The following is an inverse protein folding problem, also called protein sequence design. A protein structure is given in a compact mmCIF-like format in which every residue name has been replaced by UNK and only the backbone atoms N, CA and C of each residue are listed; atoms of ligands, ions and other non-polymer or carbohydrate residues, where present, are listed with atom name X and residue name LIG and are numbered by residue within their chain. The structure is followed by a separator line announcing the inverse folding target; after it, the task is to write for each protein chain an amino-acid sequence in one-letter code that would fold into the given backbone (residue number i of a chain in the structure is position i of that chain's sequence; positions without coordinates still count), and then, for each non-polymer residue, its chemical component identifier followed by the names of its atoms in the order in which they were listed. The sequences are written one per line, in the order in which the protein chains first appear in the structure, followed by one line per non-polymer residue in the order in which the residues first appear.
data_IF_388497497995
#
_entry.id   IF_388497497995
#
_cell.length_a   1.000
_cell.length_b   1.000
_cell.length_c   1.000
_cell.angle_alpha   90.00
_cell.angle_beta   90.00
_cell.angle_gamma   90.00
#
_symmetry.space_group_name_H-M   'P 1'
#
loop_
_entity.id
_entity.type
_entity.pdbx_description
1 polymer ?
#
# COMPACT_ATOMS: atom_id res chain seq x y z
N UNK A 1 -29.30 38.50 3.17
CA UNK A 1 -28.44 37.47 2.40
C UNK A 1 -29.28 37.02 1.61
N UNK A 2 -30.43 35.88 1.81
CA UNK A 2 -31.48 35.54 0.98
C UNK A 2 -31.66 36.40 -0.41
N UNK A 3 -32.06 37.89 -0.44
CA UNK A 3 -32.40 37.90 -1.49
C UNK A 3 -31.60 38.45 -2.57
N UNK A 4 -30.15 38.44 -1.69
CA UNK A 4 -28.75 38.40 -2.84
C UNK A 4 -28.72 37.36 -3.80
N UNK A 5 -28.13 36.53 -3.11
CA UNK A 5 -28.42 34.90 -3.83
C UNK A 5 -29.65 34.88 -5.09
N UNK A 6 -30.38 35.10 -4.36
CA UNK A 6 -31.50 35.25 -5.68
C UNK A 6 -31.51 36.13 -6.90
N UNK A 7 -30.81 37.20 -6.47
CA UNK A 7 -30.52 38.09 -7.68
C UNK A 7 -29.57 37.49 -8.44
N UNK A 8 -28.24 37.31 -7.75
CA UNK A 8 -27.03 36.68 -8.93
C UNK A 8 -27.57 34.96 -9.22
N UNK A 9 -28.27 34.57 -8.95
CA UNK A 9 -28.42 33.65 -9.69
C UNK A 9 -29.58 33.44 -11.05
N UNK A 10 -30.85 34.86 -10.65
CA UNK A 10 -31.66 35.00 -12.07
C UNK A 10 -30.58 35.72 -12.90
N UNK A 11 -29.65 36.53 -12.42
CA UNK A 11 -28.57 37.22 -13.83
C UNK A 11 -27.80 36.40 -14.10
N UNK A 12 -27.39 35.14 -13.86
CA UNK A 12 -27.06 33.96 -14.00
C UNK A 12 -27.46 33.50 -14.96
N UNK A 13 -28.77 33.25 -14.79
CA UNK A 13 -29.91 32.29 -16.08
C UNK A 13 -30.61 33.14 -16.81
N UNK A 14 -30.51 34.52 -16.88
CA UNK A 14 -30.62 35.77 -18.01
C UNK A 14 -29.49 35.46 -19.20
N UNK A 15 -28.35 35.63 -18.39
CA UNK A 15 -26.68 35.95 -19.17
C UNK A 15 -26.66 34.67 -19.91
N UNK A 16 -27.07 33.58 -19.52
CA UNK A 16 -27.09 32.31 -19.88
C UNK A 16 -28.05 31.95 -20.88
N UNK A 17 -29.44 32.18 -20.90
CA UNK A 17 -30.59 32.19 -21.74
C UNK A 17 -30.37 33.46 -22.91
N UNK A 18 -29.81 34.27 -22.44
CA UNK A 18 -29.17 35.55 -23.71
C UNK A 18 -28.47 35.51 -24.81
N UNK A 19 -27.23 34.78 -24.11
CA UNK A 19 -26.43 34.33 -24.94
C UNK A 19 -27.00 33.00 -25.82
N UNK A 20 -27.85 32.22 -25.27
CA UNK A 20 -28.28 31.24 -26.16
C UNK A 20 -29.13 31.75 -26.99
N UNK A 21 -30.22 32.43 -27.09
CA UNK A 21 -31.57 33.39 -27.58
C UNK A 21 -30.54 33.87 -28.92
N UNK A 22 -29.65 34.56 -28.99
CA UNK A 22 -28.40 35.38 -29.66
C UNK A 22 -28.07 34.66 -30.40
N UNK A 23 -27.38 33.44 -30.00
CA UNK A 23 -26.86 32.15 -30.78
C UNK A 23 -27.78 31.33 -31.58
N UNK A 24 -29.25 31.28 -31.56
CA UNK A 24 -30.65 30.39 -32.13
C UNK A 24 -30.46 32.18 -33.49
N UNK A 25 -30.49 32.89 -33.15
CA UNK A 25 -30.56 33.89 -34.35
C UNK A 25 -29.44 33.95 -35.59
N UNK A 26 -27.72 33.72 -35.31
CA UNK A 26 -26.65 33.52 -36.17
C UNK A 26 -26.54 32.59 -36.38
N UNK A 27 -26.55 31.47 -35.96
CA UNK A 27 -26.03 30.06 -36.42
C UNK A 27 -27.01 29.04 -37.05
N UNK A 28 -26.59 28.00 -37.89
CA UNK A 28 -26.72 26.94 -38.49
C UNK A 28 -27.72 26.12 -37.26
N UNK A 29 -28.86 25.25 -36.89
CA UNK A 29 -28.62 24.35 -36.08
C UNK A 29 -27.83 23.92 -35.93
N UNK A 30 -27.12 22.88 -37.21
CA UNK A 30 -25.71 22.06 -36.75
C UNK A 30 -24.62 22.95 -35.64
N UNK A 31 -24.22 24.78 -36.40
CA UNK A 31 -23.44 24.60 -35.83
C UNK A 31 -23.09 25.10 -34.01
N UNK A 32 -24.58 25.31 -34.12
CA UNK A 32 -25.09 25.56 -32.50
C UNK A 32 -24.99 23.98 -31.85
N UNK A 33 -25.70 23.19 -32.69
CA UNK A 33 -25.17 21.96 -31.91
C UNK A 33 -23.63 21.44 -31.76
N UNK A 34 -22.65 22.05 -32.68
CA UNK A 34 -21.29 21.36 -32.56
C UNK A 34 -20.54 22.39 -31.92
N UNK A 35 -21.33 23.71 -31.58
CA UNK A 35 -20.44 24.82 -30.62
C UNK A 35 -21.11 24.02 -29.05
N UNK A 36 -22.25 24.00 -28.78
CA UNK A 36 -22.49 22.92 -27.46
C UNK A 36 -21.77 22.10 -27.39
N UNK A 37 -21.28 21.25 -28.55
CA UNK A 37 -20.73 19.73 -28.17
C UNK A 37 -18.95 20.23 -27.67
N UNK A 38 -18.99 21.35 -28.62
CA UNK A 38 -17.33 21.66 -28.27
C UNK A 38 -17.40 22.17 -27.43
N UNK A 39 -18.20 22.63 -26.69
CA UNK A 39 -18.49 23.70 -24.85
C UNK A 39 -17.87 22.45 -23.72
N UNK A 40 -18.85 21.24 -24.26
CA UNK A 40 -19.25 20.11 -23.54
C UNK A 40 -17.95 19.03 -23.77
N UNK A 41 -17.41 19.08 -24.72
CA UNK A 41 -15.82 18.72 -24.94
C UNK A 41 -15.12 19.16 -24.42
N UNK A 42 -14.98 20.67 -24.28
CA UNK A 42 -14.04 21.41 -24.19
C UNK A 42 -13.47 21.89 -22.57
N UNK A 43 -14.21 21.02 -21.88
CA UNK A 43 -14.19 20.87 -20.11
C UNK A 43 -14.27 19.61 -19.86
N UNK A 44 -14.01 18.40 -20.35
CA UNK A 44 -14.24 17.32 -19.78
C UNK A 44 -13.01 17.25 -18.46
N UNK A 45 -13.65 17.61 -17.06
CA UNK A 45 -12.64 17.12 -16.03
C UNK A 45 -12.10 15.64 -16.14
N UNK A 46 -11.35 15.09 -15.80
CA UNK A 46 -10.76 13.95 -15.90
C UNK A 46 -11.44 13.51 -14.98
N UNK A 47 -11.70 11.95 -15.33
CA UNK A 47 -12.58 11.39 -13.71
C UNK A 47 -11.73 10.95 -12.88
N UNK A 48 -12.91 11.08 -11.52
CA UNK A 48 -11.84 11.12 -9.76
C UNK A 48 -10.81 9.91 -10.12
N UNK A 49 -9.82 10.28 -9.50
CA UNK A 49 -8.89 9.10 -9.93
C UNK A 49 -8.14 9.23 -8.45
N UNK A 50 -7.68 7.55 -7.86
CA UNK A 50 -6.85 7.83 -6.43
C UNK A 50 -5.89 6.54 -6.67
N UNK A 51 -4.31 7.13 -6.47
CA UNK A 51 -3.21 6.13 -6.80
C UNK A 51 -2.82 5.62 -5.65
N UNK A 52 -2.58 4.29 -5.99
CA UNK A 52 -2.64 4.01 -4.40
C UNK A 52 -0.49 2.98 -5.03
N UNK A 53 -0.01 3.42 -4.03
CA UNK A 53 1.39 2.62 -4.18
C UNK A 53 1.77 1.60 -2.83
N UNK A 54 1.37 0.23 -3.45
CA UNK A 54 1.61 -1.01 -2.63
C UNK A 54 3.61 -1.43 -2.11
N UNK A 55 2.83 -1.49 -0.85
CA UNK A 55 4.67 -1.54 -0.32
C UNK A 55 4.50 -3.07 0.84
N UNK A 56 5.44 -3.47 1.28
CA UNK A 56 5.43 -4.53 1.93
C UNK A 56 6.16 -4.09 3.16
N UNK A 57 6.56 -4.88 3.60
CA UNK A 57 6.87 -5.41 5.18
C UNK A 57 8.02 -4.36 5.55
N UNK A 58 7.73 -3.79 6.75
CA UNK A 58 8.39 -2.49 7.14
C UNK A 58 9.14 -3.05 8.59
N UNK A 59 10.30 -3.22 8.69
CA UNK A 59 10.80 -3.83 10.62
C UNK A 59 11.64 -2.71 10.70
N UNK A 60 11.33 -2.13 11.68
CA UNK A 60 11.65 -0.40 12.18
C UNK A 60 12.93 -1.26 13.66
N UNK A 61 12.88 -2.17 13.52
CA UNK A 61 13.29 -3.03 14.86
C UNK A 61 14.78 -2.97 14.47
N UNK A 62 16.02 -3.86 15.38
CA UNK A 62 16.81 -4.73 15.40
C UNK A 62 17.87 -4.00 14.35
N UNK A 63 18.40 -4.52 13.25
CA UNK A 63 19.47 -3.46 12.26
C UNK A 63 19.34 -2.46 12.01
N UNK A 64 18.16 -2.39 11.74
CA UNK A 64 17.58 -0.87 11.15
C UNK A 64 17.12 0.13 12.19
N UNK A 65 17.23 -0.35 13.61
CA UNK A 65 17.02 1.06 14.72
C UNK A 65 18.58 1.17 14.98
N UNK A 66 19.28 -0.16 14.76
CA UNK A 66 20.89 0.29 14.90
C UNK A 66 21.31 1.39 14.55
N UNK A 67 21.20 1.41 12.99
CA UNK A 67 21.46 2.26 11.61
C UNK A 67 20.74 3.56 11.74
N UNK A 68 19.88 3.55 12.25
CA UNK A 68 19.01 4.72 11.79
C UNK A 68 19.27 5.64 13.42
N UNK A 69 19.89 4.88 14.18
CA UNK A 69 20.36 5.61 15.10
C UNK A 69 21.61 6.45 14.91
N UNK A 70 22.70 5.08 14.01
CA UNK A 70 23.92 5.73 13.75
C UNK A 70 24.21 6.77 12.64
N UNK A 71 22.95 6.74 11.92
CA UNK A 71 23.27 7.83 11.04
C UNK A 71 22.13 8.83 10.54
N UNK A 72 21.73 8.56 11.98
CA UNK A 72 20.66 9.95 12.02
C UNK A 72 18.97 9.22 11.30
N UNK A 73 17.75 9.32 11.72
CA UNK A 73 16.57 8.63 11.33
C UNK A 73 15.98 9.51 10.43
N UNK A 74 16.60 10.98 9.87
CA UNK A 74 16.31 11.40 8.64
C UNK A 74 17.24 11.17 7.77
N UNK A 75 17.95 10.12 7.54
CA UNK A 75 18.94 9.42 6.06
C UNK A 75 18.49 8.14 6.36
N UNK A 76 17.78 7.64 6.46
CA UNK A 76 16.93 6.10 6.42
C UNK A 76 16.94 5.81 5.32
N UNK A 77 16.11 6.63 4.58
CA UNK A 77 15.59 6.83 3.15
C UNK A 77 15.94 7.66 1.86
N UNK A 78 16.97 8.68 2.46
CA UNK A 78 17.61 9.96 1.31
C UNK A 78 18.96 9.80 1.13
N UNK A 79 19.85 8.45 0.76
CA UNK A 79 20.86 8.01 0.11
C UNK A 79 20.93 8.75 -0.94
N UNK A 80 21.87 9.88 -0.83
CA UNK A 80 22.04 10.18 -2.20
C UNK A 80 20.77 11.33 -3.21
N UNK A 81 19.71 11.57 -2.26
CA UNK A 81 19.12 12.40 -2.90
C UNK A 81 18.09 11.12 -4.12
N UNK A 82 18.09 9.53 -3.64
CA UNK A 82 17.19 8.70 -4.20
C UNK A 82 15.87 8.32 -3.51
N UNK A 83 15.01 8.56 -3.95
CA UNK A 83 13.65 8.17 -3.67
C UNK A 83 12.93 7.19 -4.97
N UNK A 84 13.12 6.03 -4.59
CA UNK A 84 12.02 5.04 -5.68
C UNK A 84 10.45 5.54 -5.52
N UNK A 85 10.07 6.29 -4.76
CA UNK A 85 8.77 6.57 -4.71
C UNK A 85 8.45 8.31 -5.83
N UNK A 86 9.31 8.97 -5.88
CA UNK A 86 9.54 10.19 -6.92
C UNK A 86 8.83 9.47 -8.08
N UNK A 87 9.14 7.97 -8.08
CA UNK A 87 9.31 7.81 -9.74
C UNK A 87 7.96 7.22 -10.28
N UNK A 88 6.83 7.16 -9.55
CA UNK A 88 5.45 7.46 -9.22
C UNK A 88 4.71 8.91 -9.55
N UNK A 89 3.89 8.85 -10.78
CA UNK A 89 3.40 9.33 -11.34
C UNK A 89 2.75 10.59 -10.10
N UNK A 90 1.53 9.56 -9.33
CA UNK A 90 1.13 9.96 -8.06
C UNK A 90 1.85 10.86 -7.80
N UNK A 91 3.16 10.00 -6.78
CA UNK A 91 3.60 10.94 -6.12
C UNK A 91 4.03 12.73 -6.73
N UNK A 92 4.20 12.77 -8.18
CA UNK A 92 4.06 13.87 -8.62
C UNK A 92 2.84 15.19 -8.70
N UNK A 93 1.67 14.30 -8.90
CA UNK A 93 0.49 15.11 -8.80
C UNK A 93 -0.37 15.08 -7.63
N UNK A 94 0.26 14.52 -6.55
CA UNK A 94 -0.27 15.05 -5.26
C UNK A 94 -1.78 14.75 -4.85
N UNK A 95 -2.55 13.20 -5.31
CA UNK A 95 -3.21 12.26 -4.60
C UNK A 95 -3.34 10.73 -4.52
N UNK A 96 -2.04 10.53 -3.34
CA UNK A 96 -0.98 8.94 -3.27
C UNK A 96 -1.80 8.51 -2.09
N UNK A 97 -2.08 7.18 -1.98
CA UNK A 97 -2.29 6.28 -0.89
C UNK A 97 -0.66 5.52 -1.19
N UNK A 98 0.05 5.69 0.05
CA UNK A 98 1.21 4.92 0.09
C UNK A 98 1.02 3.72 0.96
N UNK A 99 0.75 2.57 0.96
CA UNK A 99 0.23 1.43 1.97
C UNK A 99 1.14 0.63 1.66
N UNK A 100 1.70 0.38 3.31
CA UNK A 100 2.78 -0.82 3.64
C UNK A 100 2.06 -1.97 5.03
N UNK A 101 2.90 -2.56 5.21
CA UNK A 101 2.48 -3.65 6.37
C UNK A 101 3.99 -3.16 7.44
N UNK A 102 3.52 -2.43 8.52
CA UNK A 102 3.80 -2.30 9.46
C UNK A 102 4.73 -3.73 10.89
N UNK A 103 5.64 -4.59 9.93
CA UNK A 103 5.91 -5.79 10.92
C UNK A 103 6.54 -5.64 12.29
N UNK A 104 6.77 -4.32 13.06
CA UNK A 104 7.18 -4.24 14.06
C UNK A 104 6.40 -3.19 15.17
N UNK A 105 6.84 -3.58 16.42
CA UNK A 105 5.81 -2.32 17.17
C UNK A 105 6.64 -1.30 17.96
N UNK A 106 6.33 -0.38 18.16
CA UNK A 106 6.93 0.41 18.85
C UNK A 106 6.73 -0.04 20.54
N UNK A 107 7.88 0.27 21.35
CA UNK A 107 7.96 -0.17 22.19
C UNK A 107 8.94 0.84 23.05
N UNK A 108 8.37 1.53 24.60
CA UNK A 108 9.45 2.01 25.47
C UNK A 108 10.33 0.98 25.92
N UNK A 109 10.33 -0.45 25.98
CA UNK A 109 11.49 -1.64 25.73
C UNK A 109 12.18 -1.86 25.23
N UNK A 110 12.15 -1.19 23.49
CA UNK A 110 12.67 -2.10 22.28
C UNK A 110 14.17 -1.79 22.75
N UNK A 111 15.28 -1.09 23.75
CA UNK A 111 16.46 -0.89 23.81
C UNK A 111 16.84 -2.10 24.74
N UNK A 112 15.65 -2.49 25.47
CA UNK A 112 15.81 -4.35 26.03
C UNK A 112 16.34 -5.31 25.99
N UNK A 113 17.68 -6.11 26.57
CA UNK A 113 18.14 -7.31 25.66
C UNK A 113 17.04 -8.22 25.31
N UNK A 114 16.54 -8.85 24.35
CA UNK A 114 16.13 -10.17 24.53
C UNK A 114 16.97 -11.05 24.11
N UNK A 115 16.87 -11.82 24.49
CA UNK A 115 17.50 -13.78 24.39
C UNK A 115 16.39 -13.85 22.57
N UNK A 116 15.33 -13.42 22.14
CA UNK A 116 14.46 -13.67 21.56
C UNK A 116 14.91 -12.86 20.24
N UNK A 117 15.32 -12.89 18.84
CA UNK A 117 15.63 -12.13 18.41
C UNK A 117 14.82 -11.60 17.20
N UNK A 118 13.92 -12.46 17.29
CA UNK A 118 12.22 -12.35 16.57
C UNK A 118 11.25 -11.76 16.85
N UNK A 119 11.66 -11.05 18.29
CA UNK A 119 10.90 -10.07 18.96
C UNK A 119 11.35 -8.65 18.20
N UNK A 120 10.41 -7.94 17.09
CA UNK A 120 10.10 -7.18 16.41
C UNK A 120 9.80 -5.50 17.42
N UNK A 121 10.57 -5.20 17.97
CA UNK A 121 10.15 -4.06 19.31
C UNK A 121 11.72 -2.37 18.55
N UNK A 122 10.43 -1.83 18.20
CA UNK A 122 11.19 -0.92 17.87
C UNK A 122 11.34 0.13 18.29
N UNK A 123 12.47 1.37 18.52
CA UNK A 123 12.11 2.79 19.28
C UNK A 123 11.36 3.69 18.58
N UNK A 124 10.44 4.12 19.71
CA UNK A 124 9.89 5.18 18.63
C UNK A 124 10.00 6.07 18.39
N UNK A 125 11.58 6.53 18.40
CA UNK A 125 11.92 7.67 17.90
C UNK A 125 11.88 7.10 16.25
N UNK A 126 12.13 5.94 15.51
CA UNK A 126 11.70 5.46 14.89
C UNK A 126 10.95 5.90 13.93
N UNK A 127 9.72 6.50 14.15
CA UNK A 127 8.66 7.46 14.02
C UNK A 127 9.07 8.03 12.77
N UNK A 128 10.74 8.49 13.09
CA UNK A 128 10.79 9.70 12.01
C UNK A 128 10.87 9.03 10.77
N UNK A 129 11.53 7.70 10.78
CA UNK A 129 11.82 7.11 9.35
C UNK A 129 10.32 7.19 8.49
N UNK A 130 9.17 6.88 9.30
CA UNK A 130 7.67 6.72 8.41
C UNK A 130 7.16 7.97 8.14
N UNK A 131 7.96 8.85 8.74
CA UNK A 131 7.43 10.38 8.47
C UNK A 131 8.18 10.76 7.04
N UNK A 132 9.60 10.29 7.34
CA UNK A 132 10.42 10.79 6.10
C UNK A 132 9.72 10.14 4.72
N UNK A 133 9.50 8.62 4.91
CA UNK A 133 8.68 8.22 4.13
C UNK A 133 7.22 8.43 3.24
N UNK A 134 6.50 8.41 4.32
CA UNK A 134 5.23 9.95 4.24
C UNK A 134 5.58 10.86 3.20
N UNK A 135 6.62 11.62 3.78
CA UNK A 135 6.61 13.12 2.64
C UNK A 135 5.13 13.63 3.34
N UNK A 136 4.67 14.22 1.84
CA UNK A 136 3.55 14.93 1.48
C UNK A 136 1.90 14.26 1.59
N UNK A 137 2.82 13.21 1.22
CA UNK A 137 1.69 11.95 0.90
C UNK A 137 0.26 11.02 2.13
N UNK A 138 -0.45 10.37 1.93
CA UNK A 138 -1.02 9.49 2.56
C UNK A 138 -0.15 8.74 2.85
N UNK A 139 -0.18 8.34 4.55
CA UNK A 139 0.55 6.64 4.62
C UNK A 139 -0.56 6.19 5.32
N UNK A 140 -0.45 4.90 4.75
CA UNK A 140 -1.10 4.11 5.46
C UNK A 140 -0.79 2.22 5.63
N UNK A 141 -0.89 2.11 7.00
CA UNK A 141 -0.37 1.04 7.73
C UNK A 141 -1.21 0.06 7.73
N UNK A 142 -1.01 -1.62 7.25
CA UNK A 142 -1.80 -2.69 7.89
C UNK A 142 -1.13 -2.66 9.23
N UNK A 143 -1.29 -3.17 10.51
CA UNK A 143 -0.55 -3.86 11.32
C UNK A 143 -1.11 -5.32 11.32
N UNK A 144 -1.52 -5.73 11.14
CA UNK A 144 -2.13 -6.89 10.74
C UNK A 144 -1.31 -8.66 10.46
N UNK A 145 0.03 -9.04 11.57
CA UNK A 145 0.91 -9.84 10.95
C UNK A 145 1.39 -10.53 11.98
N UNK A 146 2.48 -11.41 12.17
CA UNK A 146 2.51 -12.31 13.34
C UNK A 146 3.77 -11.70 14.12
N UNK A 147 4.02 -10.28 13.66
CA UNK A 147 4.76 -9.63 15.20
C UNK A 147 3.64 -8.73 15.70
N UNK A 148 2.44 -8.69 15.71
CA UNK A 148 1.76 -7.32 16.20
C UNK A 148 1.86 -7.55 17.94
N UNK A 149 2.20 -8.92 18.25
CA UNK A 149 2.08 -8.72 19.43
C UNK A 149 3.46 -8.99 20.27
N UNK A 150 4.63 -8.72 19.79
CA UNK A 150 5.84 -8.77 19.94
C UNK A 150 6.20 -8.22 21.55
N UNK A 151 5.43 -6.68 21.58
CA UNK A 151 5.60 -5.91 22.66
C UNK A 151 4.04 -6.19 23.09
N UNK A 152 3.23 -7.14 23.53
CA UNK A 152 2.13 -7.35 23.50
C UNK A 152 0.95 -6.09 23.82
N UNK A 153 0.35 -6.15 24.61
CA UNK A 153 -0.71 -4.37 24.51
C UNK A 153 -0.24 -3.22 24.92
N UNK A 154 0.82 -3.02 25.67
CA UNK A 154 1.90 -2.00 25.34
C UNK A 154 2.20 -1.66 24.08
N UNK A 155 2.34 -2.74 23.16
CA UNK A 155 3.35 -2.27 22.38
C UNK A 155 2.10 -2.14 21.60
N UNK A 156 1.03 -2.87 21.41
CA UNK A 156 0.16 -2.46 20.59
C UNK A 156 -0.38 -1.37 20.27
N UNK A 157 -0.54 -0.65 22.01
CA UNK A 157 -1.06 0.43 22.34
C UNK A 157 -0.13 1.72 22.06
N UNK A 158 1.52 1.50 22.56
CA UNK A 158 2.31 2.66 22.13
C UNK A 158 2.38 2.98 20.15
N UNK A 159 2.00 1.51 19.76
CA UNK A 159 2.24 1.84 18.07
C UNK A 159 0.98 2.86 17.97
N UNK A 160 0.20 1.91 18.09
CA UNK A 160 -1.17 3.07 17.43
C UNK A 160 -1.25 4.71 18.05
N UNK A 161 -1.19 4.64 19.23
CA UNK A 161 -1.02 5.99 19.96
C UNK A 161 0.30 6.64 18.69
N UNK A 162 1.49 6.56 18.87
CA UNK A 162 2.64 6.95 18.16
C UNK A 162 2.45 7.47 16.85
N UNK A 163 1.85 6.50 15.76
CA UNK A 163 1.49 6.43 14.38
C UNK A 163 -0.38 7.80 14.31
N UNK A 164 -1.03 7.82 15.35
CA UNK A 164 -1.69 8.96 15.46
C UNK A 164 -1.69 9.63 15.49
N UNK A 165 -0.70 10.28 16.79
CA UNK A 165 -0.11 11.51 17.36
C UNK A 165 0.98 12.45 15.36
N UNK A 166 1.40 11.41 14.60
CA UNK A 166 2.06 11.70 13.74
C UNK A 166 1.03 11.39 12.71
N UNK A 167 -0.58 11.58 12.40
CA UNK A 167 -1.02 11.79 11.30
C UNK A 167 -0.87 10.11 10.69
N UNK A 168 -0.48 9.13 11.07
CA UNK A 168 -0.18 8.63 10.37
C UNK A 168 -1.33 7.34 10.33
N UNK A 169 -1.91 6.59 9.02
CA UNK A 169 -3.23 5.89 9.16
C UNK A 169 -2.84 4.42 9.26
N UNK A 170 -3.25 3.76 10.31
CA UNK A 170 -3.27 2.51 10.60
C UNK A 170 -5.20 1.54 10.87
N UNK A 171 -4.90 0.09 10.55
CA UNK A 171 -5.94 -0.76 10.72
C UNK A 171 -5.07 -2.19 10.92
N UNK A 172 -6.37 -3.20 11.78
CA UNK A 172 -6.02 -4.87 11.67
C UNK A 172 -5.31 -4.85 12.74
N UNK A 173 -5.11 -4.07 13.50
CA UNK A 173 -4.20 -4.32 15.08
C UNK A 173 -4.70 -3.97 16.15
N UNK A 174 -5.29 -4.46 17.11
CA UNK A 174 -6.20 -3.76 18.27
C UNK A 174 -5.96 -4.40 19.67
N UNK A 175 -6.07 -3.36 20.69
CA UNK A 175 -6.35 -3.79 22.08
C UNK A 175 -7.39 -5.37 22.33
N UNK A 176 -8.38 -5.35 21.86
CA UNK A 176 -8.99 -6.77 21.64
C UNK A 176 -9.37 -7.14 20.19
N UNK A 177 -10.26 -8.35 20.27
CA UNK A 177 -10.59 -9.40 19.40
C UNK A 177 -11.55 -8.53 18.25
N UNK A 178 -12.70 -7.43 18.62
CA UNK A 178 -13.33 -6.17 17.89
C UNK A 178 -12.50 -5.47 17.71
N UNK A 179 -11.38 -4.70 18.56
CA UNK A 179 -10.42 -3.34 18.09
C UNK A 179 -9.86 -3.78 17.06
N UNK A 180 -9.32 -5.01 16.89
CA UNK A 180 -8.61 -5.77 15.71
C UNK A 180 -9.16 -6.09 14.50
N UNK A 181 -9.95 -6.08 14.63
CA UNK A 181 -11.36 -6.46 13.42
C UNK A 181 -12.05 -5.26 12.20
N UNK A 182 -11.23 -3.87 13.54
CA UNK A 182 -11.55 -2.49 12.52
C UNK A 182 -11.22 -2.41 10.76
N UNK A 183 -11.80 -1.64 10.31
CA UNK A 183 -11.43 -1.66 8.82
C UNK A 183 -11.44 -0.16 8.61
N UNK A 184 -10.47 -0.09 7.91
CA UNK A 184 -10.17 1.45 7.31
C UNK A 184 -10.92 1.98 6.21
N UNK A 185 -11.81 2.91 6.62
CA UNK A 185 -12.36 3.47 5.07
C UNK A 185 -12.06 5.39 4.78
N UNK A 186 -12.33 5.48 3.79
CA UNK A 186 -11.82 6.58 3.22
C UNK A 186 -12.52 7.17 2.20
N UNK A 187 -13.02 8.45 2.15
CA UNK A 187 -13.56 8.95 0.56
C UNK A 187 -12.06 9.73 0.25
N UNK A 188 -11.75 9.63 -1.47
CA UNK A 188 -10.93 10.32 -2.22
C UNK A 188 -11.11 10.72 -3.14
N UNK A 189 -11.57 11.49 -3.73
CA UNK A 189 -12.22 12.13 -5.44
C UNK A 189 -13.10 11.48 -5.40
N UNK A 190 -14.28 10.98 -4.60
CA UNK A 190 -15.66 10.39 -4.55
C UNK A 190 -16.12 9.06 -4.85
N UNK A 191 -14.57 8.60 -4.41
CA UNK A 191 -14.21 6.80 -4.29
C UNK A 191 -14.36 6.69 -2.98
N UNK A 192 -15.07 6.17 -2.51
CA UNK A 192 -15.08 4.84 -1.02
C UNK A 192 -14.38 3.73 -0.79
N UNK A 193 -13.81 4.24 -0.71
CA UNK A 193 -12.42 3.11 -0.38
C UNK A 193 -12.14 2.51 1.25
N UNK A 194 -12.43 1.10 1.08
CA UNK A 194 -12.73 0.27 2.09
C UNK A 194 -11.36 -0.99 2.02
N UNK A 195 -10.33 -0.72 3.14
CA UNK A 195 -9.71 -2.03 3.26
C UNK A 195 -9.87 -2.53 4.46
N UNK A 196 -9.73 -3.88 4.52
CA UNK A 196 -9.10 -5.05 5.67
C UNK A 196 -7.91 -5.60 5.85
N UNK A 197 -7.28 -6.09 6.82
CA UNK A 197 -6.09 -6.28 7.38
C UNK A 197 -6.41 -8.21 8.03
N UNK A 198 -5.52 -9.05 7.34
CA UNK A 198 -5.57 -10.03 8.32
C UNK A 198 -4.20 -10.56 8.29
N UNK A 199 -4.08 -11.25 9.63
CA UNK A 199 -2.54 -12.01 9.66
C UNK A 199 -3.13 -13.95 9.89
N UNK A 200 -2.44 -14.31 9.43
CA UNK A 200 -2.09 -15.87 9.82
C UNK A 200 -0.81 -16.03 10.23
N UNK A 201 -1.37 -16.48 11.50
CA UNK A 201 0.26 -16.75 12.83
C UNK A 201 0.03 -17.54 13.56
N UNK A 202 -1.28 -18.58 12.95
CA UNK A 202 -1.73 -19.12 14.39
C UNK A 202 -2.18 -18.49 15.93
N UNK A 203 -1.63 -19.22 16.69
CA UNK A 203 -1.69 -18.45 18.13
C UNK A 203 -0.50 -17.03 19.00
N UNK A 204 -0.17 -16.58 17.88
CA UNK A 204 1.07 -16.16 18.32
C UNK A 204 0.38 -14.44 18.46
N UNK A 205 -0.74 -13.84 18.34
CA UNK A 205 -1.04 -12.84 18.55
C UNK A 205 -2.76 -12.97 19.00
N UNK A 206 -2.22 -13.60 20.26
CA UNK A 206 -2.88 -13.95 21.47
C UNK A 206 -2.59 -13.43 22.62
N UNK A 207 -3.10 -12.42 23.32
CA UNK A 207 -2.58 -12.10 24.70
C UNK A 207 -3.95 -11.75 25.65
N UNK A 208 -3.85 -12.32 26.96
CA UNK A 208 -4.90 -12.15 27.72
C UNK A 208 -6.33 -12.84 27.15
N UNK A 209 -6.10 -13.67 26.71
CA UNK A 209 -7.30 -14.12 25.59
C UNK A 209 -7.95 -13.21 24.82
N UNK A 210 -7.17 -12.18 24.24
CA UNK A 210 -7.71 -11.15 22.86
C UNK A 210 -6.71 -11.52 21.95
N UNK A 211 -7.66 -11.62 20.94
CA UNK A 211 -6.36 -11.18 19.59
C UNK A 211 -6.33 -10.29 19.27
N UNK A 212 -4.80 -9.14 19.44
CA UNK A 212 -4.25 -8.62 18.79
C UNK A 212 -4.05 -7.99 17.45
N UNK A 213 -4.24 -8.97 16.62
CA UNK A 213 -4.22 -8.98 15.10
C UNK A 213 -5.39 -9.70 14.36
N UNK A 214 -6.13 -9.49 13.30
CA UNK A 214 -7.12 -9.72 12.89
C UNK A 214 -7.02 -11.14 12.36
N UNK A 215 -7.28 -12.59 12.61
CA UNK A 215 -6.91 -13.85 11.91
C UNK A 215 -8.49 -14.71 12.36
N UNK A 216 -9.71 -14.62 10.89
CA UNK A 216 -10.34 -15.08 10.78
C UNK A 216 -10.12 -16.77 10.46
N UNK A 217 -9.17 -17.08 10.02
CA UNK A 217 -8.61 -18.00 9.59
C UNK A 217 -9.95 -18.81 8.88
N UNK A 218 -10.78 -17.88 8.17
CA UNK A 218 -12.26 -18.51 8.09
C UNK A 218 -12.64 -17.91 6.78
N UNK A 219 -12.69 -18.84 5.48
CA UNK A 219 -12.95 -17.90 4.38
C UNK A 219 -14.56 -17.28 4.27
N UNK A 220 -15.49 -17.76 5.10
CA UNK A 220 -16.89 -17.70 5.71
C UNK A 220 -16.53 -15.92 5.64
N UNK A 221 -15.64 -15.69 7.33
CA UNK A 221 -15.40 -14.37 8.06
C UNK A 221 -14.74 -13.21 7.08
N UNK A 222 -14.22 -13.91 5.91
CA UNK A 222 -13.43 -13.06 5.41
C UNK A 222 -14.42 -12.47 4.02
N UNK A 223 -14.93 -13.26 3.93
CA UNK A 223 -16.50 -13.01 2.55
C UNK A 223 -17.35 -12.23 3.06
N UNK A 224 -17.45 -12.25 4.93
CA UNK A 224 -18.77 -11.60 5.37
C UNK A 224 -18.57 -10.33 5.47
N UNK A 225 -16.87 -9.88 5.80
CA UNK A 225 -16.37 -8.81 6.05
C UNK A 225 -16.49 -8.09 4.62
N UNK A 226 -16.46 -8.72 3.08
CA UNK A 226 -16.70 -8.26 2.25
C UNK A 226 -18.34 -7.90 1.71
N UNK A 227 -19.08 -8.48 2.06
CA UNK A 227 -20.18 -8.10 2.21
C UNK A 227 -20.70 -6.89 2.95
N UNK A 228 -20.44 -6.66 3.97
CA UNK A 228 -20.32 -5.80 5.30
C UNK A 228 -19.79 -4.27 4.12
N UNK A 229 -18.43 -4.45 3.52
CA UNK A 229 -18.06 -3.50 2.88
C UNK A 229 -18.69 -3.21 1.67
N UNK A 230 -19.46 -3.97 1.18
CA UNK A 230 -20.38 -3.45 -0.05
C UNK A 230 -21.67 -3.28 0.32
N UNK A 231 -22.34 -3.40 1.88
CA UNK A 231 -23.75 -3.16 2.29
C UNK A 231 -23.43 -1.77 2.68
N UNK A 232 -22.00 -0.94 3.25
CA UNK A 232 -21.49 0.10 3.71
C UNK A 232 -20.99 1.34 2.24
N UNK A 233 -21.34 0.61 1.29
CA UNK A 233 -21.67 1.18 -0.29
C UNK A 233 -19.74 1.65 -0.63
N UNK A 234 -18.74 0.99 -0.12
CA UNK A 234 -17.55 0.80 -0.83
C UNK A 234 -17.73 0.43 -1.92
N UNK A 235 -17.18 1.32 -2.84
CA UNK A 235 -16.59 1.45 -3.76
C UNK A 235 -15.33 0.33 -4.55
N UNK A 236 -14.68 0.54 -3.61
CA UNK A 236 -13.43 -0.66 -3.89
C UNK A 236 -12.89 -1.39 -2.73
N UNK A 237 -12.74 -2.32 -2.55
CA UNK A 237 -12.46 -3.32 -1.66
C UNK A 237 -11.11 -3.69 -1.83
N UNK A 238 -10.18 -3.39 -0.85
CA UNK A 238 -9.03 -4.08 -0.69
C UNK A 238 -8.79 -4.69 0.23
N UNK A 239 -8.30 -6.24 0.00
CA UNK A 239 -7.54 -6.89 1.46
C UNK A 239 -5.75 -6.92 1.60
N UNK A 240 -5.92 -6.83 2.47
CA UNK A 240 -3.57 -7.17 3.36
C UNK A 240 -3.95 -8.58 3.63
N UNK A 241 -3.17 -9.32 3.15
CA UNK A 241 -3.01 -10.67 3.88
C UNK A 241 -1.66 -11.11 4.31
N UNK A 242 -1.24 -11.01 5.07
CA UNK A 242 -0.14 -11.78 5.76
C UNK A 242 0.10 -13.24 5.98
N UNK A 243 0.38 -14.02 5.00
CA UNK A 243 -0.04 -15.08 5.30
C UNK A 243 1.31 -15.77 4.14
N UNK A 244 1.60 -17.06 4.57
CA UNK A 244 2.44 -17.73 3.75
C UNK A 244 3.56 -18.86 4.44
N UNK A 245 4.72 -19.04 3.39
CA UNK A 245 5.75 -19.50 4.13
C UNK A 245 7.01 -18.14 3.77
N UNK A 246 7.65 -17.92 4.85
CA UNK A 246 8.90 -17.36 4.44
C UNK A 246 9.96 -17.64 3.44
N UNK A 247 10.25 -17.04 2.57
CA UNK A 247 11.31 -17.59 2.27
C UNK A 247 10.96 -18.02 0.80
N UNK A 248 9.74 -18.71 0.37
CA UNK A 248 9.78 -19.52 -0.52
C UNK A 248 9.32 -18.78 -1.96
N UNK A 249 9.60 -19.36 -3.07
CA UNK A 249 9.50 -18.54 -4.22
C UNK A 249 8.01 -18.41 -4.93
N UNK A 250 7.22 -18.60 -4.35
CA UNK A 250 5.93 -18.74 -5.07
C UNK A 250 5.14 -19.10 -3.88
N UNK A 251 4.12 -18.42 -4.15
CA UNK A 251 2.68 -18.68 -3.37
C UNK A 251 1.60 -20.29 -3.44
N UNK A 252 1.45 -20.73 -2.55
CA UNK A 252 1.48 -22.17 -1.97
C UNK A 252 -0.77 -22.58 -2.90
N UNK A 253 -0.52 -23.52 -3.39
CA UNK A 253 -1.95 -23.63 -4.20
C UNK A 253 -3.14 -23.41 -2.67
N UNK A 254 -3.16 -23.15 -1.44
CA UNK A 254 -3.87 -22.54 -0.56
C UNK A 254 -4.04 -21.30 -0.66
N UNK A 255 -3.00 -20.63 -0.65
CA UNK A 255 -2.92 -19.13 -1.09
C UNK A 255 -3.85 -18.94 -2.29
N UNK A 256 -3.36 -19.46 -3.28
CA UNK A 256 -3.87 -19.09 -4.81
C UNK A 256 -5.71 -19.52 -4.70
N UNK A 257 -5.99 -20.43 -4.01
CA UNK A 257 -7.58 -20.60 -4.28
C UNK A 257 -8.22 -19.49 -2.86
N UNK A 258 -7.85 -19.23 -1.84
CA UNK A 258 -8.11 -18.31 -1.33
C UNK A 258 -8.08 -16.94 -1.34
N UNK A 259 -7.52 -16.84 -2.59
CA UNK A 259 -7.30 -14.89 -3.00
C UNK A 259 -8.56 -14.98 -4.09
N UNK A 260 -8.66 -16.47 -5.42
CA UNK A 260 -9.35 -16.57 -6.25
C UNK A 260 -10.80 -16.35 -5.68
N UNK A 261 -11.33 -16.72 -4.25
CA UNK A 261 -12.03 -17.04 -3.59
C UNK A 261 -12.57 -15.57 -2.98
N UNK A 262 -11.66 -14.99 -1.92
CA UNK A 262 -11.87 -13.17 -2.30
C UNK A 262 -12.12 -12.50 -3.00
N UNK A 263 -11.51 -12.85 -4.34
CA UNK A 263 -12.37 -11.87 -5.59
C UNK A 263 -13.58 -12.05 -6.47
N UNK A 264 -13.73 -13.76 -6.44
CA UNK A 264 -15.00 -14.49 -6.57
C UNK A 264 -16.16 -13.57 -5.58
N UNK A 265 -15.48 -13.42 -4.18
CA UNK A 265 -16.68 -12.99 -3.23
C UNK A 265 -16.66 -11.33 -3.35
N UNK A 266 -15.70 -10.76 -4.30
CA UNK A 266 -15.93 -9.08 -4.21
C UNK A 266 -15.09 -8.30 -3.91
N UNK A 267 -13.70 -8.63 -3.69
CA UNK A 267 -12.44 -7.86 -3.49
C UNK A 267 -12.34 -7.54 -4.54
N UNK A 268 -11.90 -6.45 -4.84
CA UNK A 268 -10.62 -5.27 -6.04
C UNK A 268 -9.67 -5.30 -6.08
N UNK A 269 -8.88 -5.54 -5.06
CA UNK A 269 -7.39 -5.84 -4.84
C UNK A 269 -6.98 -6.85 -3.51
N UNK A 270 -6.20 -7.46 -4.18
CA UNK A 270 -5.58 -8.60 -2.73
C UNK A 270 -4.21 -7.85 -2.36
N UNK A 271 -3.59 -8.12 -1.39
CA UNK A 271 -2.39 -7.53 -1.38
C UNK A 271 -1.78 -8.27 -0.08
N UNK A 272 -1.05 -9.61 -0.25
CA UNK A 272 0.09 -9.90 0.80
C UNK A 272 1.26 -10.18 0.71
N UNK A 273 1.30 -10.75 2.09
CA UNK A 273 3.13 -10.26 2.65
C UNK A 273 3.46 -11.65 3.35
N UNK A 274 4.50 -11.54 4.21
CA UNK A 274 4.72 -11.97 5.10
C UNK A 274 5.95 -13.03 4.53
N UNK A 275 6.07 -13.14 3.09
CA UNK A 275 7.29 -14.14 2.35
C UNK A 275 8.89 -13.62 2.43
N UNK A 276 8.62 -12.16 2.66
CA UNK A 276 10.21 -11.59 2.62
C UNK A 276 10.59 -11.29 1.58
N UNK A 277 10.27 -11.71 0.47
CA UNK A 277 10.78 -12.08 -1.09
C UNK A 277 9.88 -11.94 -1.80
N UNK A 278 9.60 -11.06 -2.79
CA UNK A 278 8.43 -11.39 -3.72
C UNK A 278 8.29 -12.41 -5.00
N UNK A 279 7.04 -12.21 -4.80
CA UNK A 279 6.51 -13.47 -5.49
C UNK A 279 5.55 -13.26 -6.63
N UNK A 280 5.43 -14.34 -7.56
CA UNK A 280 4.74 -13.82 -8.96
C UNK A 280 3.04 -13.29 -8.21
N UNK A 281 2.76 -12.16 -8.93
CA UNK A 281 1.57 -11.38 -8.72
C UNK A 281 0.24 -12.40 -10.26
N UNK A 282 -0.90 -12.07 -10.32
CA UNK A 282 -1.47 -12.28 -11.15
C UNK A 282 -3.10 -11.45 -11.60
N UNK A 283 -3.15 -10.99 -12.35
CA UNK A 283 -4.67 -10.92 -12.94
C UNK A 283 -5.80 -11.78 -12.87
N UNK A 284 -6.59 -11.97 -11.68
CA UNK A 284 -7.80 -12.27 -11.90
C UNK A 284 -8.86 -11.94 -12.07
N UNK A 285 -9.71 -12.39 -13.22
CA UNK A 285 -11.02 -11.24 -13.31
C UNK A 285 -10.90 -10.31 -13.52
N UNK A 286 -9.18 -9.54 -13.91
CA UNK A 286 -9.45 -8.31 -14.74
C UNK A 286 -8.76 -7.64 -12.67
N UNK A 287 -8.78 -8.34 -11.73
CA UNK A 287 -8.21 -8.08 -10.42
C UNK A 287 -6.90 -7.92 -10.36
N UNK A 288 -6.26 -7.16 -10.00
CA UNK A 288 -4.39 -7.34 -9.25
C UNK A 288 -4.59 -8.29 -7.84
N UNK A 289 -4.06 -9.25 -7.63
CA UNK A 289 -3.49 -10.32 -6.75
C UNK A 289 -2.08 -10.03 -6.56
N UNK A 290 -1.48 -9.43 -5.49
CA UNK A 290 -0.16 -9.54 -5.19
C UNK A 290 0.09 -10.68 -4.08
N UNK A 291 0.92 -11.32 -3.98
CA UNK A 291 0.83 -12.66 -3.62
C UNK A 291 1.77 -12.28 -2.31
N UNK A 292 3.44 -11.66 -2.59
CA UNK A 292 4.39 -10.84 -2.05
C UNK A 292 4.80 -9.65 -2.91
N UNK A 293 5.09 -8.72 -2.43
CA UNK A 293 6.35 -7.90 -2.79
C UNK A 293 7.56 -7.70 -2.28
N UNK A 294 7.85 -8.77 -1.14
CA UNK A 294 8.79 -8.96 -0.56
C UNK A 294 8.92 -7.54 0.65
N UNK A 295 10.32 -7.35 1.19
CA UNK A 295 10.82 -6.71 1.98
C UNK A 295 10.55 -5.04 1.14
N UNK A 296 10.04 -3.83 2.26
CA UNK A 296 10.28 -2.39 1.53
C UNK A 296 11.59 -2.08 2.67
N UNK A 297 11.80 -2.17 3.75
CA UNK A 297 12.90 -1.62 4.58
C UNK A 297 12.82 -3.37 5.65
N UNK A 298 14.34 -3.46 5.62
CA UNK A 298 14.08 -4.62 6.75
C UNK A 298 15.72 -5.05 7.00
N UNK A 299 16.54 -5.66 7.98
CA UNK A 299 17.35 -6.10 8.30
C UNK A 299 17.89 -7.45 7.58
N UNK A 300 17.78 -7.63 6.37
CA UNK A 300 18.07 -8.64 5.85
C UNK A 300 18.58 -8.13 4.45
N UNK A 301 19.46 -7.29 4.43
CA UNK A 301 20.32 -6.54 3.24
C UNK A 301 21.53 -7.53 3.85
N UNK A 302 22.51 -7.72 2.53
CA UNK A 302 23.95 -8.30 2.43
C UNK A 302 24.98 -7.02 3.25
N UNK A 303 24.81 -6.10 3.28
CA UNK A 303 25.14 -4.70 4.11
C UNK A 303 25.17 -4.95 6.09
N UNK A 304 23.84 -5.37 6.30
CA UNK A 304 23.63 -5.45 7.42
C UNK A 304 24.21 -6.26 8.20
N UNK A 305 24.91 -6.41 9.05
CA UNK A 305 25.41 -7.95 9.42
C UNK A 305 24.95 -7.65 11.11
N UNK A 306 23.97 -8.40 11.08
CA UNK A 306 23.37 -9.01 12.34
C UNK A 306 24.17 -8.89 13.73
N UNK A 307 25.74 -9.29 13.40
CA UNK A 307 26.56 -8.91 14.24
C UNK A 307 26.99 -7.97 14.53
N UNK A 308 27.40 -6.89 13.53
CA UNK A 308 27.09 -5.27 13.33
C UNK A 308 25.82 -4.55 14.71
N UNK A 309 24.86 -5.16 15.22
CA UNK A 309 23.97 -5.09 15.79
C UNK A 309 23.80 -5.49 16.78
N UNK A 310 24.88 -6.53 17.38
CA UNK A 310 24.97 -7.52 18.47
C UNK A 310 24.40 -8.90 18.70
N UNK A 311 23.38 -9.27 18.06
CA UNK A 311 23.06 -10.00 17.22
C UNK A 311 23.38 -11.38 16.66
N UNK A 312 23.73 -12.90 17.19
CA UNK A 312 24.49 -13.80 16.72
C UNK A 312 23.24 -14.40 15.50
N UNK A 313 23.39 -13.90 14.18
CA UNK A 313 22.87 -14.42 13.01
C UNK A 313 23.07 -15.15 12.23
N UNK A 314 22.80 -16.23 12.03
CA UNK A 314 23.30 -17.47 10.91
C UNK A 314 22.36 -17.25 9.53
N UNK A 315 22.43 -16.30 9.06
CA UNK A 315 21.02 -15.73 7.79
C UNK A 315 21.64 -15.51 6.33
N UNK A 316 23.32 -15.38 6.73
CA UNK A 316 24.07 -16.29 5.36
C UNK A 316 23.97 -16.72 4.43
N UNK A 317 23.82 -17.92 5.44
CA UNK A 317 23.66 -19.43 4.63
C UNK A 317 22.53 -19.55 3.52
N UNK A 318 21.44 -18.64 4.63
CA UNK A 318 19.98 -19.42 3.64
C UNK A 318 19.85 -18.11 2.15
N UNK A 319 20.46 -17.18 2.83
CA UNK A 319 20.42 -15.75 1.94
C UNK A 319 21.14 -16.54 0.85
N UNK A 320 22.05 -16.86 0.23
CA UNK A 320 22.58 -17.19 -0.68
C UNK A 320 22.40 -17.85 -1.55
N UNK A 321 21.31 -18.99 -1.34
CA UNK A 321 20.60 -19.52 -2.21
C UNK A 321 19.52 -19.64 -2.66
N UNK A 322 18.82 -18.46 -3.21
CA UNK A 322 17.96 -17.72 -2.90
C UNK A 322 18.09 -17.02 -4.46
N UNK A 323 17.04 -16.97 -5.34
CA UNK A 323 17.07 -16.55 -6.96
C UNK A 323 16.70 -15.30 -6.46
N UNK A 324 15.62 -14.79 -5.64
CA UNK A 324 15.25 -13.18 -5.36
C UNK A 324 15.38 -12.95 -4.33
N UNK A 325 16.29 -12.07 -3.94
CA UNK A 325 16.83 -11.41 -2.67
C UNK A 325 15.92 -10.68 -1.98
N UNK A 326 15.90 -10.68 -0.60
CA UNK A 326 15.17 -9.83 0.31
C UNK A 326 15.54 -8.59 0.69
N UNK A 327 16.80 -8.02 -0.12
CA UNK A 327 16.93 -6.53 0.19
C UNK A 327 16.95 -5.43 -1.37
N UNK A 328 15.87 -6.54 -2.66
CA UNK A 328 14.95 -6.21 -3.83
C UNK A 328 14.07 -5.44 -3.55
N UNK A 329 13.23 -4.35 -2.75
CA UNK A 329 11.27 -4.35 -2.71
C UNK A 329 11.49 -3.64 -4.28
N UNK A 330 9.89 -4.68 -3.90
CA UNK A 330 8.88 -4.28 -5.42
C UNK A 330 7.87 -3.61 -4.56
N UNK A 331 7.76 -2.44 -5.63
CA UNK A 331 6.45 -1.35 -5.52
C UNK A 331 5.67 -1.48 -6.36
N UNK A 332 4.31 -1.60 -6.65
CA UNK A 332 3.44 -1.52 -7.32
C UNK A 332 2.32 -0.55 -7.34
N UNK A 333 2.29 0.17 -8.45
CA UNK A 333 1.35 1.60 -8.53
C UNK A 333 0.14 0.76 -8.89
N UNK A 334 -0.96 1.40 -8.62
CA UNK A 334 -2.69 0.89 -8.87
C UNK A 334 -2.98 2.29 -9.19
N UNK A 335 -3.72 2.69 -10.39
CA UNK A 335 -4.82 4.06 -10.58
C UNK A 335 -6.16 3.25 -10.48
N UNK A 336 -6.95 3.57 -9.67
CA UNK A 336 -8.08 3.89 -9.38
C UNK A 336 -8.60 5.06 -9.69
N UNK A 337 -9.76 4.62 -11.03
CA UNK A 337 -10.57 5.91 -11.22
C UNK A 337 -11.97 5.73 -11.62
N UNK A 338 -12.82 6.15 -11.16
CA UNK A 338 -13.92 6.30 -10.93
C UNK A 338 -15.35 7.06 -12.12
N UNK A 339 -15.68 6.68 -13.21
CA UNK A 339 -16.22 6.89 -14.06
C UNK A 339 -18.26 6.80 -13.36
N UNK A 340 -19.03 7.56 -14.22
CA UNK A 340 -20.49 7.43 -13.60
C UNK A 340 -21.35 6.15 -13.50
N UNK A 341 -20.70 5.11 -14.48
CA UNK A 341 -21.30 3.84 -14.44
C UNK A 341 -20.14 2.68 -14.20
N UNK A 342 -19.02 2.50 -13.44
CA UNK A 342 -17.92 1.92 -13.99
C UNK A 342 -16.57 2.19 -12.41
N UNK A 343 -16.20 1.37 -12.26
CA UNK A 343 -14.52 1.51 -11.71
C UNK A 343 -13.69 0.87 -12.20
N UNK A 344 -12.64 1.47 -12.88
CA UNK A 344 -11.63 0.89 -13.13
C UNK A 344 -10.39 1.04 -12.64
N UNK A 345 -9.84 -0.33 -12.85
CA UNK A 345 -8.17 -0.43 -11.81
C UNK A 345 -7.57 -0.76 -12.75
N UNK A 346 -6.63 -0.09 -12.84
CA UNK A 346 -5.46 0.03 -13.75
C UNK A 346 -4.52 -1.05 -14.20
N UNK A 347 -4.14 -1.57 -14.70
CA UNK A 347 -2.57 -2.61 -14.72
C UNK A 347 -1.43 -1.86 -13.71
N UNK A 348 -1.26 -2.98 -13.30
CA UNK A 348 -0.01 -2.33 -11.90
C UNK A 348 0.98 -1.86 -12.61
N UNK A 349 1.60 -0.78 -12.56
CA UNK A 349 2.86 -0.09 -12.57
C UNK A 349 3.85 -0.85 -11.58
N UNK A 350 5.15 -1.70 -11.96
CA UNK A 350 6.01 -1.92 -10.97
C UNK A 350 7.47 -1.31 -10.95
N UNK A 351 7.70 -0.88 -9.64
CA UNK A 351 9.15 -0.32 -9.55
C UNK A 351 10.30 -1.07 -8.56
N UNK A 352 11.05 -1.05 -8.81
CA UNK A 352 12.27 -2.02 -8.13
C UNK A 352 13.34 -0.76 -7.51
N UNK A 353 13.89 -1.14 -6.32
CA UNK A 353 15.23 -0.53 -5.86
C UNK A 353 15.74 -1.30 -4.97
N UNK A 354 17.05 -1.15 -4.40
CA UNK A 354 17.85 -1.62 -4.08
C UNK A 354 18.01 -1.09 -2.15
N UNK A 355 17.78 -1.92 -1.30
CA UNK A 355 17.79 -1.53 -0.26
C UNK A 355 19.17 -1.77 0.33
N UNK A 356 20.10 -1.20 1.30
CA UNK A 356 21.45 -1.38 1.79
C UNK A 356 21.33 -0.09 3.18
N UNK A 357 21.62 -1.09 4.17
CA UNK A 357 21.87 -0.23 5.50
C UNK A 357 20.66 0.26 5.52
N UNK A 358 19.43 0.13 5.10
CA UNK A 358 18.29 0.67 5.24
C UNK A 358 18.04 2.10 4.07
N UNK A 359 18.93 2.53 3.25
CA UNK A 359 19.38 3.40 2.50
C UNK A 359 18.67 3.05 1.34
N UNK A 360 17.72 3.35 0.06
CA UNK A 360 17.09 3.34 -1.01
C UNK A 360 17.98 3.45 -2.05
N UNK A 361 19.03 2.42 -2.93
CA UNK A 361 19.45 3.02 -4.28
C UNK A 361 19.01 2.16 -5.14
N UNK A 362 19.09 2.83 -6.72
CA UNK A 362 18.93 2.16 -7.94
C UNK A 362 18.83 1.19 -8.01
N UNK A 363 18.31 0.23 -8.79
CA UNK A 363 18.74 -1.29 -9.20
C UNK A 363 19.22 -0.68 -11.15
N UNK A 364 19.98 -2.13 -11.35
CA UNK A 364 20.20 -1.71 -12.54
C UNK A 364 18.95 -2.78 -13.59
N UNK A 365 19.00 -1.93 -14.84
CA UNK A 365 18.03 -2.76 -15.38
C UNK A 365 18.17 -4.46 -15.79
N UNK A 366 19.44 -4.43 -15.73
CA UNK A 366 19.48 -6.74 -16.03
C UNK A 366 19.00 -7.06 -14.58
N UNK A 367 19.20 -6.83 -13.31
CA UNK A 367 18.54 -7.00 -12.20
C UNK A 367 17.32 -7.05 -12.36
N UNK A 368 17.05 -5.82 -12.69
CA UNK A 368 15.33 -5.60 -12.76
C UNK A 368 14.61 -6.14 -13.59
N UNK A 369 14.92 -6.73 -14.74
CA UNK A 369 14.26 -7.64 -15.64
C UNK A 369 14.44 -8.86 -15.11
N UNK A 370 15.45 -9.32 -14.56
CA UNK A 370 15.48 -10.73 -14.11
C UNK A 370 14.60 -11.13 -12.99
N UNK A 371 14.77 -9.95 -12.07
CA UNK A 371 13.24 -10.24 -10.86
C UNK A 371 11.98 -10.39 -11.86
N UNK A 372 11.60 -9.55 -12.65
CA UNK A 372 10.49 -9.32 -13.86
C UNK A 372 10.06 -10.49 -14.15
N UNK A 373 10.93 -11.26 -14.60
CA UNK A 373 10.83 -12.78 -15.37
C UNK A 373 10.39 -13.37 -14.40
N UNK A 374 10.52 -13.59 -13.37
CA UNK A 374 10.08 -15.06 -12.18
C UNK A 374 8.96 -14.35 -11.71
N UNK A 375 8.48 -13.27 -11.61
CA UNK A 375 7.39 -12.72 -10.69
C UNK A 375 6.11 -11.97 -11.43
N UNK A 376 5.98 -11.62 -12.59
CA UNK A 376 5.66 -11.33 -13.83
C UNK A 376 4.25 -12.28 -14.57
N UNK A 377 3.43 -12.47 -14.73
CA UNK A 377 2.52 -13.56 -15.46
C UNK A 377 3.19 -13.38 -17.02
N UNK A 378 2.92 -14.59 -18.03
CA UNK A 378 3.47 -14.67 -19.00
C UNK A 378 3.05 -13.77 -19.77
N UNK A 379 1.35 -13.55 -20.19
CA UNK A 379 0.67 -12.34 -20.74
C UNK A 379 1.59 -10.73 -20.68
N UNK A 380 2.10 -10.40 -19.34
CA UNK A 380 2.86 -9.00 -19.10
C UNK A 380 3.97 -9.35 -19.97
N UNK A 381 5.06 -9.91 -20.04
CA UNK A 381 6.17 -10.15 -20.24
C UNK A 381 6.26 -9.23 -21.38
N UNK A 382 5.28 -9.61 -23.13
CA UNK A 382 5.61 -9.04 -23.99
C UNK A 382 5.57 -7.28 -23.98
N UNK A 383 4.19 -6.88 -22.98
CA UNK A 383 4.16 -5.71 -22.80
C UNK A 383 4.97 -4.84 -22.47
N UNK A 384 5.90 -5.38 -21.68
CA UNK A 384 6.84 -4.26 -20.59
C UNK A 384 8.64 -4.10 -21.61
N UNK A 385 8.56 -5.16 -22.52
CA UNK A 385 9.25 -5.46 -23.35
C UNK A 385 9.59 -3.99 -24.66
N UNK A 386 8.24 -3.24 -25.01
CA UNK A 386 7.87 -2.77 -25.54
C UNK A 386 7.75 -1.07 -25.35
N UNK A 387 7.71 -1.17 -23.45
CA UNK A 387 7.30 0.30 -22.74
C UNK A 387 8.60 0.44 -21.57
N UNK A 388 9.43 -0.27 -21.50
CA UNK A 388 10.46 0.15 -20.80
C UNK A 388 10.82 1.36 -20.88
N UNK A 389 10.27 2.62 -20.51
CA UNK A 389 10.98 3.70 -20.37
C UNK A 389 11.81 3.50 -18.73
N UNK A 390 12.98 2.56 -18.71
CA UNK A 390 13.90 3.03 -17.28
C UNK A 390 13.97 4.56 -17.45
N UNK A 391 13.36 5.25 -16.67
CA UNK A 391 14.31 6.26 -16.34
C UNK A 391 15.85 5.93 -14.77
N UNK A 392 16.80 5.84 -15.73
CA UNK A 392 18.08 5.56 -14.91
C UNK A 392 18.40 6.24 -14.19
#
# INVERSE_FOLDING_TARGET
MKKRIILLLLSSFFLIWGSVLLSFFSHSPKEFIDQIISSISSEKKPDPSVEFIFWWDIMLARGIDFWAKKEGYDRTFTGDNYNPFHQFPCYLSGVCILFANLESQFSKKANEKVENTFLFRANTGSIKTLLDLQGDNQLLLSLANNHTSNAGWEGVRTTRTTLHQHGIWFFGAGNSTGDAQNRYSTEKNWLKLCLQAYSYDGNTNIYGGERLSWNPNNLALMTWDLTEMQDQGCDVKILSIHRGAEYHQNPNQAQIKLAHALVDAGADIIVGNHSHIPWKFEIYQGKPIFYSLGNLLFDQDRGMRAKDAGYDYIWDYELKKRTVPTYIPLLAGVKITKSLTWITISQPELKMSRVKKGIFYPIDEETFCGVLHQIAPSEYRGSWENNLQVSI
#
